data_IF_826826260911
#
_entry.id   IF_826826260911
#
_cell.length_a   1.000
_cell.length_b   1.000
_cell.length_c   1.000
_cell.angle_alpha   90.00
_cell.angle_beta   90.00
_cell.angle_gamma   90.00
#
_symmetry.space_group_name_H-M   'P 1'
#
loop_
_entity.id
_entity.type
_entity.pdbx_description
1 polymer ?
#
# COMPACT_ATOMS: atom_id res chain seq x y z
N UNK A 1 -22.99 20.84 74.17
CA UNK A 1 -22.89 22.34 73.98
C UNK A 1 -21.80 22.03 72.78
N UNK A 2 -21.89 23.47 71.82
CA UNK A 2 -21.49 23.76 70.69
C UNK A 2 -20.53 24.27 70.54
N UNK A 3 -19.71 24.16 69.40
CA UNK A 3 -18.39 24.77 68.61
C UNK A 3 -18.47 24.76 67.19
N UNK A 4 -18.90 25.48 66.68
CA UNK A 4 -18.68 25.63 65.22
C UNK A 4 -17.12 25.71 64.90
N UNK A 5 -16.50 25.02 63.69
CA UNK A 5 -15.47 25.15 63.23
C UNK A 5 -15.57 25.89 62.13
N UNK A 6 -15.05 26.88 61.36
CA UNK A 6 -15.48 27.69 60.15
C UNK A 6 -14.67 26.90 58.93
N UNK A 7 -15.55 26.62 57.85
CA UNK A 7 -15.06 25.96 56.24
C UNK A 7 -14.78 27.55 55.43
N UNK A 8 -13.47 27.26 55.72
CA UNK A 8 -13.03 28.36 55.10
C UNK A 8 -12.34 27.53 53.16
N UNK A 9 -13.10 28.85 52.05
CA UNK A 9 -12.92 28.27 51.01
C UNK A 9 -11.31 28.46 50.75
N UNK A 10 -10.86 28.38 49.46
CA UNK A 10 -9.69 28.67 48.95
C UNK A 10 -8.58 27.57 48.19
N UNK A 11 -8.77 27.62 47.15
CA UNK A 11 -7.92 27.62 46.24
C UNK A 11 -7.50 26.53 44.91
N UNK A 12 -8.14 27.12 43.77
CA UNK A 12 -7.71 27.03 42.24
C UNK A 12 -6.55 25.64 42.18
N UNK A 13 -7.04 24.84 41.16
CA UNK A 13 -5.96 24.62 40.37
C UNK A 13 -6.65 24.23 38.56
N UNK A 14 -5.58 25.42 38.11
CA UNK A 14 -5.32 24.85 36.98
C UNK A 14 -4.82 24.31 36.20
N UNK A 15 -5.55 23.04 35.61
CA UNK A 15 -5.41 22.37 35.15
C UNK A 15 -5.42 22.16 33.53
N UNK A 16 -4.78 23.10 32.97
CA UNK A 16 -4.91 23.03 31.72
C UNK A 16 -3.70 22.08 30.88
N UNK A 17 -4.48 20.88 30.60
CA UNK A 17 -4.21 20.23 29.55
C UNK A 17 -3.37 20.29 28.27
N UNK A 18 -2.13 20.50 28.26
CA UNK A 18 -1.43 21.15 27.36
C UNK A 18 -1.09 19.28 26.20
N UNK A 19 -1.90 19.62 25.70
CA UNK A 19 -2.26 18.53 24.31
C UNK A 19 -0.71 18.43 23.94
N UNK A 20 -0.08 17.47 24.25
CA UNK A 20 1.26 16.83 24.17
C UNK A 20 1.31 16.66 22.30
N UNK A 21 1.95 18.22 21.33
CA UNK A 21 1.49 17.40 20.11
C UNK A 21 2.72 16.15 20.00
N UNK A 22 1.91 15.16 19.42
CA UNK A 22 2.80 13.76 19.13
C UNK A 22 3.73 13.93 18.01
N UNK A 23 4.80 14.67 18.69
CA UNK A 23 6.07 14.50 17.25
C UNK A 23 5.72 13.56 16.29
N UNK A 24 5.04 13.76 15.17
CA UNK A 24 4.81 12.42 14.39
C UNK A 24 6.07 12.39 13.64
N UNK A 25 7.13 11.56 13.73
CA UNK A 25 8.43 11.77 13.28
C UNK A 25 8.38 11.63 11.70
N UNK A 26 8.83 12.10 11.05
CA UNK A 26 9.17 12.24 9.61
C UNK A 26 9.45 11.24 9.09
N UNK A 27 8.31 10.67 8.51
CA UNK A 27 8.06 9.03 7.62
C UNK A 27 9.22 10.17 6.60
N UNK A 28 9.85 9.28 5.76
CA UNK A 28 10.44 10.64 4.59
C UNK A 28 8.79 10.01 3.82
N UNK A 29 8.00 10.99 3.94
CA UNK A 29 7.02 10.61 2.56
C UNK A 29 8.05 11.18 1.24
N UNK A 30 8.15 9.92 1.01
CA UNK A 30 8.57 10.18 -0.78
C UNK A 30 7.34 10.40 -1.85
N UNK A 31 7.38 11.80 -1.96
CA UNK A 31 6.77 12.27 -2.40
C UNK A 31 6.18 11.76 -4.05
N UNK A 32 5.35 11.06 -3.97
CA UNK A 32 4.63 10.90 -5.42
C UNK A 32 5.19 11.39 -6.76
N UNK A 33 5.74 10.46 -7.51
CA UNK A 33 6.82 10.87 -8.87
C UNK A 33 5.73 12.11 -9.59
N UNK A 34 6.38 13.38 -9.76
CA UNK A 34 5.50 14.58 -10.85
C UNK A 34 6.16 14.10 -12.17
N UNK A 35 4.49 13.59 -12.41
CA UNK A 35 4.03 12.96 -14.35
C UNK A 35 3.61 11.72 -14.27
N UNK A 36 3.45 11.11 -15.83
CA UNK A 36 3.36 10.02 -15.93
C UNK A 36 4.10 8.80 -14.61
N UNK A 37 3.76 7.52 -14.34
CA UNK A 37 4.56 6.03 -13.64
C UNK A 37 4.76 5.86 -14.94
N UNK A 38 6.55 5.80 -14.96
CA UNK A 38 7.28 4.83 -15.80
C UNK A 38 6.98 3.42 -15.14
N UNK A 39 6.62 2.47 -15.76
CA UNK A 39 6.51 1.03 -15.55
C UNK A 39 8.09 0.37 -14.92
N UNK A 40 8.99 0.84 -15.95
CA UNK A 40 10.50 0.89 -15.35
C UNK A 40 11.19 0.95 -14.47
N UNK A 41 11.18 2.54 -14.28
CA UNK A 41 11.54 3.28 -13.15
C UNK A 41 10.84 3.92 -11.50
N UNK A 42 9.14 3.04 -11.65
CA UNK A 42 8.86 3.23 -11.01
C UNK A 42 8.28 1.75 -10.00
N UNK A 43 7.49 0.78 -11.21
CA UNK A 43 6.99 -0.32 -11.24
C UNK A 43 7.70 -1.35 -10.60
N UNK A 44 8.88 -1.86 -11.79
CA UNK A 44 9.52 -2.91 -11.32
C UNK A 44 10.19 -2.97 -10.35
N UNK A 45 11.04 -1.59 -9.55
CA UNK A 45 11.61 -1.97 -8.49
C UNK A 45 10.75 -2.34 -7.39
N UNK A 46 9.81 -2.02 -7.67
CA UNK A 46 8.51 -2.18 -6.38
C UNK A 46 8.74 -3.66 -6.56
N UNK A 47 8.23 -4.46 -7.95
CA UNK A 47 8.49 -5.73 -8.47
C UNK A 47 9.23 -6.65 -7.96
N UNK A 48 10.71 -6.06 -7.89
CA UNK A 48 12.03 -6.31 -7.63
C UNK A 48 12.00 -6.59 -6.05
N UNK A 49 11.95 -5.13 -5.48
CA UNK A 49 12.44 -5.56 -3.76
C UNK A 49 11.06 -6.43 -3.23
N UNK A 50 10.27 -6.48 -3.96
CA UNK A 50 8.83 -7.50 -2.82
C UNK A 50 8.38 -8.98 -3.56
N UNK A 51 8.36 -9.03 -4.78
CA UNK A 51 7.63 -10.15 -5.14
C UNK A 51 8.44 -11.40 -6.19
N UNK A 52 9.85 -11.10 -6.36
CA UNK A 52 10.72 -12.02 -7.27
C UNK A 52 11.09 -12.81 -6.02
N UNK A 53 10.85 -12.98 -5.07
CA UNK A 53 11.21 -13.96 -4.14
C UNK A 53 10.10 -15.27 -4.19
N UNK A 54 9.11 -14.93 -4.53
CA UNK A 54 8.07 -16.30 -5.38
C UNK A 54 7.75 -15.88 -6.14
N UNK A 55 8.02 -15.03 -6.80
CA UNK A 55 7.71 -14.45 -8.47
C UNK A 55 8.74 -14.62 -9.26
N UNK A 56 9.38 -15.73 -9.61
CA UNK A 56 10.92 -15.63 -10.15
C UNK A 56 10.43 -16.94 -11.39
N UNK A 57 11.65 -16.98 -11.94
CA UNK A 57 11.86 -18.16 -12.88
C UNK A 57 11.78 -19.27 -12.12
N UNK A 58 10.96 -20.34 -11.63
CA UNK A 58 11.00 -21.59 -11.37
C UNK A 58 10.63 -21.34 -9.83
N UNK A 59 10.15 -19.99 -9.81
CA UNK A 59 9.06 -19.73 -8.44
C UNK A 59 8.41 -20.16 -7.71
N UNK A 60 7.94 -20.13 -6.64
CA UNK A 60 6.49 -20.96 -5.67
C UNK A 60 5.51 -20.31 -6.42
N UNK A 61 5.05 -19.20 -6.95
CA UNK A 61 4.25 -18.71 -7.93
C UNK A 61 4.31 -18.66 -9.09
N UNK A 62 3.27 -18.69 -10.34
CA UNK A 62 2.83 -19.57 -11.33
C UNK A 62 3.21 -18.88 -12.52
N UNK A 63 3.90 -17.73 -12.26
CA UNK A 63 4.55 -16.57 -13.37
C UNK A 63 5.66 -16.00 -12.44
N UNK A 64 6.84 -15.21 -13.67
CA UNK A 64 7.71 -14.69 -13.04
C UNK A 64 7.68 -13.23 -13.51
N UNK A 65 8.02 -12.12 -12.11
CA UNK A 65 7.76 -10.86 -12.29
C UNK A 65 8.94 -10.25 -12.07
N UNK A 66 10.00 -10.83 -12.54
CA UNK A 66 11.74 -10.15 -12.95
C UNK A 66 11.48 -9.31 -13.82
N UNK A 67 11.79 -8.47 -13.99
CA UNK A 67 12.85 -7.29 -14.89
C UNK A 67 12.31 -8.39 -16.34
N UNK A 68 12.06 -7.50 -17.35
CA UNK A 68 12.13 -7.73 -18.55
C UNK A 68 10.88 -8.75 -19.07
N UNK A 69 10.72 -9.54 -18.13
CA UNK A 69 9.52 -10.58 -18.26
C UNK A 69 7.76 -10.61 -17.78
N UNK A 70 8.01 -9.47 -16.50
CA UNK A 70 7.10 -9.34 -15.80
C UNK A 70 6.19 -8.82 -16.10
N UNK A 71 5.85 -7.26 -17.04
CA UNK A 71 5.15 -6.72 -17.59
C UNK A 71 3.90 -7.63 -18.63
N UNK A 72 4.95 -8.25 -19.42
CA UNK A 72 3.97 -8.92 -20.38
C UNK A 72 3.44 -10.07 -20.05
N UNK A 73 4.08 -10.81 -18.62
CA UNK A 73 3.12 -11.96 -17.79
C UNK A 73 1.92 -11.34 -16.83
N UNK A 74 1.75 -10.38 -17.30
CA UNK A 74 0.28 -9.25 -16.44
C UNK A 74 -0.36 -8.54 -17.25
N UNK A 75 -0.20 -7.53 -18.23
CA UNK A 75 -0.80 -6.74 -19.14
C UNK A 75 -1.95 -7.59 -19.60
N UNK A 76 -3.00 -7.20 -19.80
CA UNK A 76 -3.91 -7.96 -20.58
C UNK A 76 -4.40 -9.89 -20.66
N UNK A 77 -3.30 -10.25 -19.37
CA UNK A 77 -2.86 -11.67 -19.52
C UNK A 77 -4.72 -11.90 -18.54
N UNK A 78 -5.39 -12.95 -18.42
CA UNK A 78 -5.89 -13.54 -17.50
C UNK A 78 -5.65 -14.00 -16.31
N UNK A 79 -6.42 -13.87 -15.13
CA UNK A 79 -6.00 -14.25 -14.18
C UNK A 79 -6.31 -16.11 -13.83
N UNK A 80 -5.44 -16.71 -13.91
CA UNK A 80 -6.08 -18.34 -13.13
C UNK A 80 -5.65 -18.70 -11.96
N UNK A 81 -5.54 -18.26 -11.21
CA UNK A 81 -6.17 -18.37 -9.63
C UNK A 81 -7.14 -17.87 -8.72
N UNK A 82 -7.22 -17.27 -9.08
CA UNK A 82 -8.25 -16.03 -7.78
C UNK A 82 -8.68 -14.79 -9.25
N UNK A 83 -10.21 -14.48 -8.80
CA UNK A 83 -10.85 -13.62 -9.78
C UNK A 83 -10.64 -14.03 -11.59
N UNK A 84 -10.99 -14.93 -11.57
CA UNK A 84 -10.38 -15.67 -12.88
C UNK A 84 -11.30 -15.30 -14.23
N UNK A 85 -12.61 -14.33 -13.64
CA UNK A 85 -13.11 -13.42 -14.78
C UNK A 85 -12.43 -12.37 -14.72
N UNK A 86 -11.17 -11.60 -14.37
CA UNK A 86 -10.64 -10.65 -14.56
C UNK A 86 -9.14 -10.86 -15.15
N UNK A 87 -8.52 -9.43 -15.59
CA UNK A 87 -7.01 -9.62 -15.85
C UNK A 87 -6.16 -9.40 -14.60
N UNK A 88 -5.00 -9.89 -14.97
CA UNK A 88 -3.63 -9.56 -13.77
C UNK A 88 -4.14 -8.33 -13.66
N UNK A 89 -3.94 -7.43 -14.83
CA UNK A 89 -3.70 -6.31 -14.95
C UNK A 89 -4.56 -5.99 -16.37
N UNK A 90 -5.78 -5.09 -15.73
CA UNK A 90 -6.52 -4.41 -16.87
C UNK A 90 -6.05 -3.34 -17.02
N UNK A 91 -5.33 -2.55 -18.39
CA UNK A 91 -5.03 -1.25 -18.17
C UNK A 91 -6.01 -0.11 -18.36
N UNK A 92 -6.12 0.87 -17.56
CA UNK A 92 -7.12 1.67 -17.24
C UNK A 92 -8.05 1.85 -16.56
N UNK A 93 -7.85 0.31 -15.59
CA UNK A 93 -8.94 0.27 -14.69
C UNK A 93 -8.31 -1.10 -13.58
N UNK A 94 -7.66 -0.25 -12.30
CA UNK A 94 -7.25 -0.63 -11.08
C UNK A 94 -8.49 -1.54 -10.77
N UNK A 95 -9.20 -0.91 -10.16
CA UNK A 95 -10.73 -1.97 -9.88
C UNK A 95 -11.24 -3.03 -10.61
N UNK A 96 -10.66 -3.53 -11.62
CA UNK A 96 -10.92 -4.59 -12.38
C UNK A 96 -9.45 -5.33 -12.61
N UNK A 97 -8.55 -4.91 -11.86
CA UNK A 97 -7.06 -5.87 -12.05
C UNK A 97 -6.62 -6.25 -10.57
N UNK A 98 -6.52 -7.62 -11.16
CA UNK A 98 -6.09 -8.42 -10.02
C UNK A 98 -4.80 -8.34 -9.12
N UNK A 99 -3.93 -7.79 -9.51
CA UNK A 99 -2.77 -7.44 -9.27
C UNK A 99 -3.07 -6.63 -8.03
N UNK A 100 -3.88 -5.53 -8.07
CA UNK A 100 -4.27 -3.96 -7.22
C UNK A 100 -5.14 -4.59 -6.35
N UNK A 101 -6.34 -5.27 -6.50
CA UNK A 101 -6.78 -6.47 -5.02
C UNK A 101 -6.00 -7.05 -4.57
N UNK A 102 -5.32 -7.99 -4.60
CA UNK A 102 -4.04 -8.47 -4.06
C UNK A 102 -3.28 -7.82 -2.96
N UNK A 103 -2.27 -6.79 -3.83
CA UNK A 103 -1.60 -5.68 -3.26
C UNK A 103 -2.49 -5.27 -1.94
N UNK A 104 -3.54 -4.43 -2.80
CA UNK A 104 -4.36 -3.46 -1.24
C UNK A 104 -5.02 -4.51 -0.44
N UNK A 105 -4.90 -5.65 -0.60
CA UNK A 105 -5.40 -6.94 0.48
C UNK A 105 -7.08 -6.44 0.73
N UNK A 106 -8.24 -5.82 -0.33
CA UNK A 106 -9.21 -5.51 -0.38
C UNK A 106 -10.05 -6.99 -1.52
N UNK A 107 -9.80 -7.60 -2.18
CA UNK A 107 -9.82 -8.58 -2.69
C UNK A 107 -9.07 -9.61 -3.33
N UNK A 108 -9.72 -10.57 -4.30
CA UNK A 108 -8.87 -12.03 -4.82
C UNK A 108 -8.01 -13.08 -4.28
N UNK A 109 -8.46 -13.41 -2.85
CA UNK A 109 -7.93 -14.20 -1.81
C UNK A 109 -7.05 -13.40 -1.31
N UNK A 110 -5.49 -14.04 -0.91
CA UNK A 110 -4.61 -13.53 0.41
C UNK A 110 -4.00 -12.17 -0.40
N UNK A 111 -3.72 -11.44 0.51
CA UNK A 111 -2.85 -10.32 0.05
C UNK A 111 -1.17 -10.21 -0.15
N UNK A 112 -1.19 -9.83 -0.94
CA UNK A 112 0.65 -10.08 -1.70
C UNK A 112 1.54 -9.05 -0.98
N UNK A 113 2.79 -8.65 -0.51
CA UNK A 113 3.27 -10.08 -0.42
C UNK A 113 2.53 -11.06 0.67
N UNK A 114 2.62 -12.27 0.35
CA UNK A 114 2.02 -13.15 1.83
C UNK A 114 2.94 -13.90 2.56
N UNK A 115 2.24 -13.66 3.77
CA UNK A 115 3.19 -13.94 5.16
C UNK A 115 4.28 -12.89 5.72
N UNK A 116 4.53 -11.50 4.44
CA UNK A 116 5.23 -10.78 4.59
C UNK A 116 4.87 -9.42 5.11
N UNK A 117 5.42 -8.31 4.89
CA UNK A 117 5.03 -7.01 5.12
C UNK A 117 4.15 -6.48 4.14
N UNK A 118 3.02 -5.89 4.61
CA UNK A 118 2.26 -4.85 3.38
C UNK A 118 3.12 -4.27 2.59
N UNK A 119 2.88 -4.19 1.44
CA UNK A 119 3.58 -2.92 0.47
C UNK A 119 2.96 -1.27 1.27
N UNK A 120 4.21 -0.36 1.49
CA UNK A 120 3.41 1.14 1.60
C UNK A 120 2.66 1.79 0.94
N UNK A 121 1.73 2.02 1.71
CA UNK A 121 0.79 2.90 0.72
C UNK A 121 1.47 3.65 -0.79
N UNK A 122 2.39 4.20 -0.32
CA UNK A 122 2.78 5.20 -1.80
C UNK A 122 2.61 4.26 -3.05
N UNK A 123 3.53 2.70 -2.54
CA UNK A 123 4.18 2.06 -3.75
C UNK A 123 2.63 1.01 -4.21
N UNK A 124 1.91 0.93 -3.62
CA UNK A 124 0.32 0.72 -3.92
C UNK A 124 -0.33 1.60 -4.78
N UNK A 125 -0.50 2.94 -4.14
CA UNK A 125 -0.37 3.64 -5.02
C UNK A 125 -0.04 4.50 -6.49
N UNK A 126 1.35 3.71 -6.16
CA UNK A 126 2.37 4.32 -7.79
C UNK A 126 1.75 2.81 -8.49
N UNK A 127 1.38 1.39 -8.48
CA UNK A 127 1.18 0.17 -9.34
C UNK A 127 -0.46 1.09 -9.43
N UNK A 128 -1.12 1.39 -8.55
CA UNK A 128 -2.82 1.53 -8.84
C UNK A 128 -2.94 2.90 -10.24
N UNK A 129 -2.26 3.83 -10.02
CA UNK A 129 -1.60 5.08 -11.03
C UNK A 129 -1.37 4.34 -12.07
N UNK A 130 -0.54 3.93 -12.10
CA UNK A 130 0.36 3.30 -13.36
C UNK A 130 -0.50 2.05 -14.57
N UNK A 131 -1.35 1.38 -13.58
CA UNK A 131 -2.62 0.61 -14.15
C UNK A 131 -3.88 1.78 -14.53
N UNK A 132 -4.34 2.60 -13.99
CA UNK A 132 -5.06 3.94 -14.04
C UNK A 132 -4.78 4.37 -15.51
N UNK A 133 -3.78 4.76 -15.96
CA UNK A 133 -2.94 5.44 -17.04
C UNK A 133 -2.63 4.62 -17.85
N UNK A 134 -3.15 3.63 -17.99
CA UNK A 134 -2.66 2.08 -19.16
C UNK A 134 -2.20 1.70 -19.23
N UNK A 135 -1.20 1.37 -18.18
CA UNK A 135 -0.07 0.43 -17.70
C UNK A 135 0.71 -0.12 -18.87
N UNK A 136 1.38 1.64 -19.15
CA UNK A 136 2.60 1.66 -20.13
C UNK A 136 3.58 0.95 -19.97
N UNK A 137 4.50 0.78 -21.10
CA UNK A 137 6.01 0.47 -20.98
C UNK A 137 7.02 1.86 -21.55
N UNK A 138 6.78 1.89 -20.48
CA UNK A 138 7.54 3.74 -20.72
C UNK A 138 8.80 4.19 -19.60
#
# INVERSE_FOLDING_TARGET
>A
MRANVRVGIVLLTLGAFAYSCKDEGDEPTVAPPAGPISFASHVQPIFSGNCTGCHSAGGSAPFSLEAGVSRGNIVNVQATSSCTSEKRVNPGNSGSSVLYKKISGTSCGTRMPRGGSPLSQTSIDIVKNWIDEGAADN
#
